data_IF_856751862113
#
_entry.id   IF_856751862113
#
_cell.length_a   1.000
_cell.length_b   1.000
_cell.length_c   1.000
_cell.angle_alpha   90.00
_cell.angle_beta   90.00
_cell.angle_gamma   90.00
#
_symmetry.space_group_name_H-M   'P 1'
#
loop_
_entity.id
_entity.type
_entity.pdbx_description
1 polymer ?
#
# COMPACT_ATOMS: atom_id res chain seq x y z
N UNK A 1 23.30 13.86 -11.16
CA UNK A 1 22.57 14.41 -12.51
C UNK A 1 20.88 14.83 -11.88
N UNK A 2 21.12 15.92 -12.51
CA UNK A 2 19.47 16.68 -11.34
C UNK A 2 18.70 15.73 -12.41
N UNK A 3 17.80 15.27 -12.16
CA UNK A 3 16.50 14.69 -12.24
C UNK A 3 15.31 15.92 -13.64
N UNK A 4 15.15 15.62 -14.74
CA UNK A 4 14.32 16.45 -15.30
C UNK A 4 13.20 16.77 -14.84
N UNK A 5 12.54 18.21 -15.75
CA UNK A 5 11.15 18.49 -14.73
C UNK A 5 10.29 17.44 -15.37
N UNK A 6 10.41 17.18 -16.48
CA UNK A 6 9.63 16.00 -16.54
C UNK A 6 9.40 14.24 -15.96
N UNK A 7 10.64 14.00 -15.75
CA UNK A 7 10.96 13.00 -14.27
C UNK A 7 10.25 13.50 -12.75
N UNK A 8 10.54 14.59 -12.93
CA UNK A 8 10.00 15.15 -11.06
C UNK A 8 8.12 15.37 -11.24
N UNK A 9 7.65 15.81 -12.49
CA UNK A 9 6.18 15.46 -12.80
C UNK A 9 5.75 14.22 -13.07
N UNK A 10 6.22 13.45 -13.56
CA UNK A 10 5.81 12.11 -13.28
C UNK A 10 5.77 11.29 -11.96
N UNK A 11 7.15 11.28 -11.23
CA UNK A 11 7.09 10.81 -10.02
C UNK A 11 6.18 11.58 -9.20
N UNK A 12 5.81 12.49 -9.23
CA UNK A 12 4.48 13.38 -8.13
C UNK A 12 3.26 12.67 -8.56
N UNK A 13 3.08 12.14 -10.01
CA UNK A 13 1.89 11.45 -9.97
C UNK A 13 2.03 10.27 -9.64
N UNK A 14 2.63 9.72 -9.50
CA UNK A 14 3.15 8.08 -9.01
C UNK A 14 2.86 8.33 -7.86
N UNK A 15 3.38 9.43 -7.13
CA UNK A 15 3.17 9.35 -5.37
C UNK A 15 1.27 9.23 -5.25
N UNK A 16 1.36 10.35 -5.83
CA UNK A 16 -0.35 11.16 -6.03
C UNK A 16 -1.04 9.30 -6.31
N UNK A 17 -0.84 9.25 -7.34
CA UNK A 17 -1.82 7.74 -7.73
C UNK A 17 -1.78 6.57 -6.44
N UNK A 18 -0.12 6.69 -6.05
CA UNK A 18 -0.29 5.78 -4.98
C UNK A 18 -1.08 6.03 -3.25
N UNK A 19 -0.70 6.98 -3.18
CA UNK A 19 -1.65 8.07 -1.65
C UNK A 19 -2.98 7.92 -1.74
N UNK A 20 -4.04 8.16 -3.56
CA UNK A 20 -5.21 8.33 -3.37
C UNK A 20 -5.59 6.69 -3.51
N UNK A 21 -4.91 5.35 -4.25
CA UNK A 21 -5.39 4.31 -3.95
C UNK A 21 -5.40 3.66 -2.52
N UNK A 22 -4.05 4.14 -1.83
CA UNK A 22 -4.30 3.44 -0.13
C UNK A 22 -5.73 4.71 -0.03
N UNK A 23 -5.53 5.70 -0.02
CA UNK A 23 -6.66 6.37 0.98
C UNK A 23 -8.64 6.15 0.52
N UNK A 24 -8.43 4.66 -0.65
CA UNK A 24 -9.90 4.59 -1.19
C UNK A 24 -9.92 3.47 -0.39
N UNK A 25 -9.16 2.73 0.27
CA UNK A 25 -9.10 1.85 1.15
C UNK A 25 -10.02 1.70 2.17
N UNK A 26 -10.55 0.94 2.76
CA UNK A 26 -11.10 0.45 3.89
C UNK A 26 -9.84 0.75 5.16
N UNK A 27 -10.66 1.17 6.33
CA UNK A 27 -9.85 1.85 7.15
C UNK A 27 -8.83 0.44 8.38
N UNK A 28 -9.47 -0.47 7.74
CA UNK A 28 -8.73 -1.46 8.40
C UNK A 28 -7.40 -2.03 7.63
N UNK A 29 -7.40 -2.04 6.31
CA UNK A 29 -6.81 -1.98 5.50
C UNK A 29 -5.53 -0.86 4.89
N UNK A 30 -5.90 0.31 5.25
CA UNK A 30 -5.28 1.17 5.55
C UNK A 30 -4.02 1.20 6.59
N UNK A 31 -4.96 0.73 7.88
CA UNK A 31 -3.76 1.22 8.70
C UNK A 31 -2.56 -0.54 8.87
N UNK A 32 -3.31 -1.41 8.05
CA UNK A 32 -2.47 -2.77 8.07
C UNK A 32 -1.34 -2.22 7.06
N UNK A 33 -1.73 -1.59 5.87
CA UNK A 33 -0.67 -1.11 5.00
C UNK A 33 0.39 -0.19 5.37
N UNK A 34 -0.07 1.01 6.08
CA UNK A 34 0.53 2.16 6.89
C UNK A 34 1.51 1.51 7.98
N UNK A 35 1.24 0.88 8.99
CA UNK A 35 2.03 -0.15 9.83
C UNK A 35 3.24 -0.89 9.27
N UNK A 36 2.72 -1.46 8.34
CA UNK A 36 3.62 -2.49 7.32
C UNK A 36 4.92 -1.41 6.72
N UNK A 37 4.24 -0.86 5.96
CA UNK A 37 5.76 -0.48 4.81
C UNK A 37 5.97 0.85 5.16
N UNK A 38 5.00 2.13 6.16
CA UNK A 38 5.55 3.41 6.46
C UNK A 38 6.30 3.53 7.46
N UNK A 39 5.60 2.54 8.47
CA UNK A 39 6.15 2.17 9.80
C UNK A 39 6.96 1.20 10.20
N UNK A 40 7.24 0.39 9.04
CA UNK A 40 8.17 -0.96 8.65
C UNK A 40 8.03 -1.84 9.64
N UNK A 41 6.96 -2.13 10.60
CA UNK A 41 6.77 -3.00 11.63
C UNK A 41 6.32 -4.66 11.15
N UNK A 42 6.92 -4.94 11.89
CA UNK A 42 6.68 -6.90 11.77
C UNK A 42 5.46 -7.07 11.63
N UNK A 43 4.85 -8.37 11.22
CA UNK A 43 3.52 -8.86 11.69
C UNK A 43 2.80 -9.08 12.76
N UNK A 44 4.41 -9.43 13.69
CA UNK A 44 4.17 -9.96 14.99
C UNK A 44 4.40 -8.33 15.63
N UNK A 45 4.47 -7.14 15.59
CA UNK A 45 4.11 -6.29 16.09
C UNK A 45 2.87 -5.49 15.79
N UNK A 46 2.80 -5.81 14.49
CA UNK A 46 1.56 -5.06 14.00
C UNK A 46 0.18 -6.02 14.90
N UNK A 47 0.51 -7.21 15.10
CA UNK A 47 -0.76 -7.98 15.75
C UNK A 47 -0.70 -7.95 17.21
N UNK A 48 0.52 -7.19 17.84
CA UNK A 48 0.35 -7.00 19.08
C UNK A 48 -0.04 -5.73 19.62
N UNK A 49 -0.36 -4.55 18.65
CA UNK A 49 -0.07 -3.02 18.50
C UNK A 49 -2.30 -3.52 18.13
N UNK A 50 -2.57 -4.11 17.44
CA UNK A 50 -4.02 -3.90 17.21
C UNK A 50 -4.40 -5.28 17.78
N UNK A 51 -4.55 -5.83 18.77
CA UNK A 51 -4.48 -6.79 19.74
C UNK A 51 -5.05 -7.82 18.95
N UNK A 52 -4.44 -8.48 18.10
CA UNK A 52 -4.76 -9.48 17.35
C UNK A 52 -3.55 -10.60 16.99
N UNK A 53 -3.83 -11.76 16.31
CA UNK A 53 -2.87 -12.68 15.71
C UNK A 53 -1.93 -12.21 14.90
N UNK A 54 -0.63 -13.11 14.29
CA UNK A 54 -0.03 -12.74 13.71
C UNK A 54 -0.56 -12.82 12.19
N UNK A 55 -1.59 -14.62 12.68
CA UNK A 55 -2.11 -15.09 10.95
C UNK A 55 -2.77 -14.41 10.88
N UNK A 56 -3.75 -13.54 11.71
CA UNK A 56 -5.18 -12.48 11.34
C UNK A 56 -4.34 -11.54 10.12
N UNK A 57 -3.34 -10.50 10.94
CA UNK A 57 -2.71 -9.83 10.35
C UNK A 57 -2.05 -9.90 9.01
N UNK A 58 -1.75 -11.34 8.67
CA UNK A 58 -0.85 -11.97 6.88
C UNK A 58 -2.43 -12.28 6.51
N UNK A 59 -3.53 -12.05 7.31
CA UNK A 59 -4.74 -12.81 6.05
C UNK A 59 -5.20 -11.63 5.99
N UNK A 60 -5.30 -10.07 6.52
CA UNK A 60 -5.40 -9.35 6.29
C UNK A 60 -4.80 -8.34 5.43
N UNK A 61 -3.29 -8.06 5.97
CA UNK A 61 -2.21 -8.08 4.97
C UNK A 61 -2.83 -7.96 3.41
N UNK A 62 -2.76 -9.72 3.17
CA UNK A 62 -3.01 -10.23 1.71
C UNK A 62 -4.44 -9.85 1.25
N UNK A 63 -5.59 -9.58 1.48
CA UNK A 63 -6.51 -8.84 1.38
C UNK A 63 -6.57 -7.14 0.87
N UNK A 64 -5.51 -6.81 2.11
CA UNK A 64 -5.14 -5.37 1.85
C UNK A 64 -4.42 -4.93 0.64
N UNK A 65 -3.53 -6.11 0.37
CA UNK A 65 -2.85 -6.07 -1.30
C UNK A 65 -3.70 -5.81 -2.47
N UNK A 66 -4.59 -7.05 -2.32
CA UNK A 66 -5.22 -7.50 -3.32
C UNK A 66 -6.18 -5.95 -3.65
N UNK A 67 -7.01 -5.53 -2.72
CA UNK A 67 -7.48 -4.40 -2.53
C UNK A 67 -6.87 -3.33 -2.92
N UNK A 68 -5.71 -3.43 -2.76
CA UNK A 68 -4.64 -2.05 -3.32
C UNK A 68 -4.32 -2.13 -4.82
N UNK A 69 -4.30 -3.10 -4.84
CA UNK A 69 -3.92 -3.12 -6.32
C UNK A 69 -5.44 -3.20 -7.61
N UNK A 70 -6.45 -3.78 -6.80
CA UNK A 70 -7.58 -3.62 -7.77
C UNK A 70 -8.06 -1.74 -7.87
N UNK A 71 -7.45 -0.99 -6.95
CA UNK A 71 -7.79 0.44 -6.33
C UNK A 71 -6.46 1.59 -7.60
N UNK A 72 -5.01 0.50 -7.59
CA UNK A 72 -3.85 1.22 -8.58
C UNK A 72 -4.23 0.58 -9.88
N UNK A 73 -4.97 -0.44 -10.29
CA UNK A 73 -5.39 -0.14 -11.77
C UNK A 73 -6.10 0.79 -12.70
N UNK A 74 -6.80 1.69 -11.63
CA UNK A 74 -7.28 2.84 -12.22
C UNK A 74 -6.37 3.49 -12.61
N UNK A 75 -4.76 3.31 -12.37
CA UNK A 75 -3.88 4.35 -12.70
C UNK A 75 -3.04 3.96 -13.62
N UNK A 76 -3.13 2.54 -13.93
CA UNK A 76 -2.05 1.75 -15.27
C UNK A 76 -1.91 1.52 -14.85
N UNK A 77 -1.12 0.82 -12.82
CA UNK A 77 -0.33 -0.57 -12.77
C UNK A 77 -1.28 -1.59 -12.67
N UNK A 78 -1.32 -2.37 -13.89
CA UNK A 78 -1.39 -3.74 -13.89
C UNK A 78 0.15 -5.11 -13.77
N UNK A 79 -0.38 -5.59 -12.65
CA UNK A 79 0.50 -7.05 -13.16
C UNK A 79 0.18 -7.67 -14.62
N UNK A 80 1.27 -7.25 -14.83
CA UNK A 80 1.66 -8.48 -16.15
C UNK A 80 1.79 -9.70 -15.20
N UNK A 81 1.23 -10.48 -15.04
CA UNK A 81 1.19 -12.22 -15.16
C UNK A 81 2.17 -12.23 -15.71
N UNK A 82 3.35 -12.37 -15.11
CA UNK A 82 4.52 -12.95 -15.68
C UNK A 82 4.73 -14.78 -15.02
#
# INVERSE_FOLDING_TARGET
MDESIEDQVVFRQLEEGISQSVSELHSEYQNVIKTKWIDGKTNKEIAKEFKSTENAIKQRLYRARKALKGKMSKWGFNDEKR
#
